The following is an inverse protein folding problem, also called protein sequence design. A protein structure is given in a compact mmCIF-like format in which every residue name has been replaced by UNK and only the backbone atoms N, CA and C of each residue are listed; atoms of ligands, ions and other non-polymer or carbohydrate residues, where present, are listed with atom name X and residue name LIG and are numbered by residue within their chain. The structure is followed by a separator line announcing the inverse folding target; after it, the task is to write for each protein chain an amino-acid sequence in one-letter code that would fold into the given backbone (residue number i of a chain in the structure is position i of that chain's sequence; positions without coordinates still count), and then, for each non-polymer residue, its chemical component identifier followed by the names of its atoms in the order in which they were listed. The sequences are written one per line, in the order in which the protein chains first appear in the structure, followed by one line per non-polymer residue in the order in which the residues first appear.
data_IF_924820581438
#
_entry.id   IF_924820581438
#
_cell.length_a   1.000
_cell.length_b   1.000
_cell.length_c   1.000
_cell.angle_alpha   90.00
_cell.angle_beta   90.00
_cell.angle_gamma   90.00
#
_symmetry.space_group_name_H-M   'P 1'
#
loop_
_entity.id
_entity.type
_entity.pdbx_description
1 polymer ?
#
# COMPACT_ATOMS: atom_id res chain seq x y z
N UNK A 1 20.50 -22.99 -31.57
CA UNK A 1 20.46 -22.06 -30.63
C UNK A 1 19.71 -20.77 -30.53
N UNK A 2 18.63 -20.67 -31.50
CA UNK A 2 17.93 -19.70 -31.59
C UNK A 2 16.29 -19.86 -30.93
N UNK A 3 16.14 -21.05 -30.57
CA UNK A 3 15.14 -20.93 -30.17
C UNK A 3 14.66 -20.83 -28.35
N UNK A 4 15.66 -20.77 -27.28
CA UNK A 4 15.63 -20.79 -26.52
C UNK A 4 15.23 -19.37 -26.18
N UNK A 5 16.30 -18.25 -26.63
CA UNK A 5 16.47 -16.76 -26.27
C UNK A 5 14.90 -15.79 -26.75
N UNK A 6 14.25 -16.91 -27.88
CA UNK A 6 12.79 -16.40 -28.07
C UNK A 6 11.57 -16.90 -26.96
N UNK A 7 12.08 -17.89 -26.32
CA UNK A 7 11.37 -18.25 -25.06
C UNK A 7 11.59 -17.66 -24.05
N UNK A 8 13.48 -17.61 -24.07
CA UNK A 8 13.04 -16.29 -22.53
C UNK A 8 12.42 -14.87 -22.74
N UNK A 9 12.65 -14.58 -24.04
CA UNK A 9 11.79 -12.87 -24.01
C UNK A 9 10.64 -12.97 -24.03
N UNK A 10 9.89 -14.11 -24.59
CA UNK A 10 8.41 -13.96 -24.54
C UNK A 10 7.84 -14.18 -22.99
N UNK A 11 8.55 -14.88 -21.97
CA UNK A 11 8.80 -15.50 -20.66
C UNK A 11 8.87 -13.98 -20.06
N UNK A 12 9.97 -13.50 -19.85
CA UNK A 12 10.33 -11.66 -19.58
C UNK A 12 9.33 -10.44 -20.25
N UNK A 13 8.70 -10.94 -21.29
CA UNK A 13 7.35 -9.81 -21.69
C UNK A 13 5.96 -10.01 -21.04
N UNK A 14 5.87 -11.60 -20.70
CA UNK A 14 4.95 -12.23 -20.42
C UNK A 14 4.90 -12.02 -18.71
N UNK A 15 5.89 -11.78 -18.01
CA UNK A 15 6.50 -11.13 -16.73
C UNK A 15 6.29 -9.75 -16.62
N UNK A 16 6.34 -9.18 -17.51
CA UNK A 16 6.18 -7.30 -17.25
C UNK A 16 4.75 -6.97 -17.65
N UNK A 17 3.92 -7.89 -18.40
CA UNK A 17 2.46 -7.26 -17.85
C UNK A 17 2.40 -8.10 -17.16
N UNK A 18 2.38 -9.01 -16.85
CA UNK A 18 2.37 -9.85 -15.31
C UNK A 18 2.34 -8.31 -14.03
N UNK A 19 3.72 -7.78 -13.95
CA UNK A 19 3.91 -6.59 -12.94
C UNK A 19 2.90 -5.48 -13.30
N UNK A 20 3.27 -5.10 -14.83
CA UNK A 20 2.23 -3.86 -15.31
C UNK A 20 0.73 -3.72 -14.50
N UNK A 21 0.00 -4.75 -14.37
CA UNK A 21 -1.27 -5.48 -14.28
C UNK A 21 -1.23 -5.16 -12.77
N UNK A 22 -0.49 -6.20 -12.08
CA UNK A 22 -0.49 -5.67 -10.77
C UNK A 22 -0.34 -4.10 -10.24
N UNK A 23 0.63 -4.04 -10.83
CA UNK A 23 1.12 -1.90 -10.11
C UNK A 23 -0.13 -1.46 -10.83
N UNK A 24 -0.90 -1.54 -11.80
CA UNK A 24 -2.40 -1.03 -11.95
C UNK A 24 -3.18 -0.94 -11.14
N UNK A 25 -3.73 -2.92 -11.17
CA UNK A 25 -4.57 -3.20 -9.72
C UNK A 25 -4.29 -2.40 -8.46
N UNK A 26 -2.55 -2.19 -7.72
CA UNK A 26 -2.59 -1.82 -6.63
C UNK A 26 -2.46 -0.23 -6.50
N UNK A 27 -2.84 0.54 -7.85
CA UNK A 27 -2.64 1.85 -8.25
C UNK A 27 -4.60 2.08 -8.15
N UNK A 28 -5.05 1.27 -8.93
CA UNK A 28 -6.50 1.24 -8.49
C UNK A 28 -7.03 1.06 -6.73
N UNK A 29 -6.42 -0.16 -6.48
CA UNK A 29 -6.99 0.08 -4.99
C UNK A 29 -6.74 0.89 -3.95
N UNK A 30 -5.45 1.41 -4.11
CA UNK A 30 -5.16 3.17 -3.66
C UNK A 30 -5.66 3.83 -3.30
N UNK A 31 -5.93 4.18 -4.75
CA UNK A 31 -6.51 5.16 -5.28
C UNK A 31 -8.39 5.47 -4.53
N UNK A 32 -9.00 3.89 -4.76
CA UNK A 32 -9.95 3.31 -4.27
C UNK A 32 -10.57 3.79 -2.91
N UNK A 33 -9.23 3.16 -1.86
CA UNK A 33 -8.82 3.44 -0.48
C UNK A 33 -9.12 4.88 -0.15
N UNK A 34 -8.41 5.54 -0.85
CA UNK A 34 -7.73 7.10 -0.53
C UNK A 34 -9.48 7.94 -0.44
N UNK A 35 -10.30 7.89 -1.65
CA UNK A 35 -11.41 8.34 -2.06
C UNK A 35 -12.80 7.44 -0.55
N UNK A 36 -12.92 6.45 -0.62
CA UNK A 36 -13.61 5.97 0.17
C UNK A 36 -13.24 6.19 1.80
N UNK A 37 -12.51 6.84 2.30
CA UNK A 37 -11.68 7.14 3.54
C UNK A 37 -12.33 8.86 3.40
N UNK A 38 -12.33 9.55 2.26
CA UNK A 38 -12.32 10.48 2.30
C UNK A 38 -13.52 10.85 2.66
N UNK A 39 -14.46 10.25 1.52
CA UNK A 39 -16.19 10.49 2.11
C UNK A 39 -16.40 9.58 3.01
N UNK A 40 -16.23 8.74 3.70
CA UNK A 40 -17.08 8.47 5.24
C UNK A 40 -15.90 9.34 6.19
N UNK A 41 -14.66 10.44 5.97
CA UNK A 41 -14.24 10.93 7.12
C UNK A 41 -15.47 12.21 7.00
N UNK A 42 -15.80 12.34 5.60
CA UNK A 42 -16.60 14.28 5.79
C UNK A 42 -18.16 13.39 5.95
N UNK A 43 -18.61 12.22 5.87
CA UNK A 43 -19.90 11.81 6.40
C UNK A 43 -19.88 11.78 7.82
N UNK A 44 -18.92 11.21 8.37
CA UNK A 44 -18.90 10.93 9.78
C UNK A 44 -18.97 11.75 10.90
N UNK A 45 -17.45 12.72 10.51
CA UNK A 45 -17.18 13.18 11.40
C UNK A 45 -16.98 15.10 10.63
N UNK A 46 -17.85 15.28 9.41
CA UNK A 46 -17.80 16.58 8.84
C UNK A 46 -16.57 17.12 8.44
N UNK A 47 -15.17 16.50 7.72
CA UNK A 47 -13.96 16.76 7.15
C UNK A 47 -13.90 17.55 6.49
N UNK A 48 -13.68 18.60 5.98
CA UNK A 48 -13.44 19.24 5.18
C UNK A 48 -12.15 19.07 4.15
N UNK A 49 -12.39 19.89 2.87
CA UNK A 49 -10.59 19.23 2.41
C UNK A 49 -9.48 19.35 2.75
N UNK A 50 -9.20 20.13 3.37
CA UNK A 50 -8.06 20.77 4.45
C UNK A 50 -8.30 19.29 5.31
N UNK A 51 -8.44 18.79 6.06
CA UNK A 51 -8.36 17.92 7.13
C UNK A 51 -8.32 16.36 6.38
N UNK A 52 -8.63 16.59 4.92
CA UNK A 52 -9.22 15.17 4.24
C UNK A 52 -7.47 15.18 3.77
N UNK A 53 -6.60 16.37 3.32
CA UNK A 53 -5.34 16.45 2.77
C UNK A 53 -4.47 15.59 3.60
N UNK A 54 -4.46 16.39 4.86
CA UNK A 54 -3.87 15.87 6.18
C UNK A 54 -3.97 14.67 6.77
N UNK A 55 -4.79 14.22 6.07
CA UNK A 55 -5.48 13.05 6.42
C UNK A 55 -4.44 12.24 5.55
N UNK A 56 -4.78 12.66 4.49
CA UNK A 56 -4.10 11.74 3.32
C UNK A 56 -2.48 11.63 3.31
N UNK A 57 -2.12 13.03 3.67
CA UNK A 57 -0.42 13.34 3.90
C UNK A 57 -0.25 12.26 4.79
N UNK A 58 -0.84 12.03 5.93
CA UNK A 58 -0.70 11.56 7.13
C UNK A 58 -0.80 9.31 6.58
N UNK A 59 -1.55 9.20 5.97
CA UNK A 59 -1.85 8.18 5.53
C UNK A 59 -0.33 7.21 4.62
N UNK A 60 -0.33 8.60 3.48
CA UNK A 60 1.20 8.20 2.88
C UNK A 60 2.74 8.07 3.58
N UNK A 61 2.36 8.65 4.51
CA UNK A 61 3.84 9.01 5.62
C UNK A 61 3.72 7.13 6.25
N UNK A 62 2.30 6.88 7.16
CA UNK A 62 2.64 5.19 7.06
C UNK A 62 3.30 4.63 6.29
N UNK A 63 2.27 4.60 5.05
CA UNK A 63 2.70 3.59 3.99
C UNK A 63 4.33 3.60 3.31
N UNK A 64 4.45 5.02 3.08
CA UNK A 64 6.29 4.84 2.82
C UNK A 64 7.25 4.01 4.14
N UNK A 65 6.75 4.75 5.04
CA UNK A 65 7.62 4.09 6.54
C UNK A 65 7.71 2.59 6.48
N UNK A 66 6.03 2.05 6.27
CA UNK A 66 5.84 0.57 6.02
C UNK A 66 6.74 0.04 5.33
N UNK A 67 7.19 0.51 3.75
CA UNK A 67 7.50 0.19 2.64
C UNK A 67 9.22 0.49 2.61
N UNK A 68 9.60 1.60 3.39
CA UNK A 68 10.98 1.07 3.87
C UNK A 68 11.48 0.24 4.80
N UNK A 69 10.85 -0.28 5.81
CA UNK A 69 11.13 -1.49 6.82
C UNK A 69 10.94 -2.47 5.94
N UNK A 70 9.99 -2.73 5.20
CA UNK A 70 10.08 -4.10 4.03
C UNK A 70 11.54 -4.21 3.16
N UNK A 71 11.94 -2.53 3.01
CA UNK A 71 13.03 -2.38 1.85
C UNK A 71 14.37 -3.19 2.59
N UNK A 72 14.02 -2.48 4.00
CA UNK A 72 15.49 -2.31 4.74
C UNK A 72 15.84 -3.61 6.07
N UNK A 73 14.57 -3.81 6.22
CA UNK A 73 15.01 -5.79 7.10
C UNK A 73 13.92 -6.31 6.64
N UNK A 74 12.73 -6.57 6.85
CA UNK A 74 11.57 -8.00 6.22
C UNK A 74 10.21 -7.67 6.52
N UNK A 75 9.58 -8.68 6.22
CA UNK A 75 7.80 -8.43 6.07
C UNK A 75 7.26 -8.50 7.26
N UNK A 76 7.98 -9.66 8.46
CA UNK A 76 6.99 -10.13 9.73
C UNK A 76 7.72 -8.60 10.25
N UNK A 77 8.63 -8.13 10.39
CA UNK A 77 8.96 -6.78 11.17
C UNK A 77 8.25 -5.73 11.19
N UNK A 78 7.90 -5.64 9.68
CA UNK A 78 7.38 -4.26 9.09
C UNK A 78 5.95 -4.08 9.54
N UNK A 79 5.22 -5.79 9.34
CA UNK A 79 4.43 -5.80 9.72
C UNK A 79 3.69 -5.92 11.74
N UNK A 80 4.80 -6.38 12.38
CA UNK A 80 4.49 -6.18 13.57
C UNK A 80 4.50 -4.75 14.37
N UNK A 81 5.69 -3.95 13.96
CA UNK A 81 5.61 -2.54 13.90
C UNK A 81 4.49 -1.61 13.75
N UNK A 82 3.64 -2.11 12.51
CA UNK A 82 2.29 -1.23 11.96
C UNK A 82 1.67 -2.08 12.96
N UNK A 83 1.41 -3.45 13.30
CA UNK A 83 0.12 -4.04 13.87
C UNK A 83 0.46 -3.30 15.63
N UNK A 84 1.21 -3.11 16.53
CA UNK A 84 1.32 -2.78 17.42
C UNK A 84 1.36 -1.05 17.77
N UNK A 85 1.55 -0.68 16.89
CA UNK A 85 0.72 1.26 16.36
C UNK A 85 -0.74 0.79 16.59
N UNK A 86 -1.28 -0.11 15.60
CA UNK A 86 -2.76 -0.51 15.58
C UNK A 86 -2.96 -0.70 16.59
N UNK A 87 -2.38 -1.48 17.45
CA UNK A 87 -2.97 -2.00 18.75
C UNK A 87 -2.97 -1.21 19.55
N UNK A 88 -2.05 -0.23 20.17
CA UNK A 88 -1.99 0.92 20.86
C UNK A 88 -3.18 1.90 20.81
N UNK A 89 -3.17 2.58 19.67
CA UNK A 89 -4.43 3.50 19.07
C UNK A 89 -5.41 2.54 19.90
N UNK A 90 -6.04 1.25 19.42
CA UNK A 90 -7.41 0.82 19.64
C UNK A 90 -7.60 0.53 21.22
N UNK A 91 -6.33 0.69 22.17
CA UNK A 91 -6.58 0.42 22.97
C UNK A 91 -6.31 -1.59 23.60
N UNK A 92 -6.23 -2.15 22.76
CA UNK A 92 -6.09 -3.22 22.60
C UNK A 92 -4.33 -4.14 22.42
N UNK A 93 -3.84 -3.10 23.64
CA UNK A 93 -2.67 -4.34 24.19
C UNK A 93 -2.77 -5.71 24.54
N UNK A 94 -1.91 -6.22 23.68
CA UNK A 94 -1.52 -8.29 24.13
C UNK A 94 -0.92 -8.26 25.69
N UNK A 95 -1.65 -9.08 26.21
CA UNK A 95 -0.57 -9.35 27.18
C UNK A 95 0.31 -10.07 27.13
#
# INVERSE_FOLDING_TARGET
MRRNAYAAKLMAAKGAVSAHQKKELVHRCLTTVYQASAVALHEVYGFGPDRIDRFRDAMEAVILEYGDLLDSVDADYADEKLERRYKAIMGRNSP
#
